data_IF_119892867949
#
_entry.id   IF_119892867949
#
_cell.length_a   1.000
_cell.length_b   1.000
_cell.length_c   1.000
_cell.angle_alpha   90.00
_cell.angle_beta   90.00
_cell.angle_gamma   90.00
#
_symmetry.space_group_name_H-M   'P 1'
#
loop_
_entity.id
_entity.type
_entity.pdbx_description
1 polymer ?
#
# COMPACT_ATOMS: atom_id res chain seq x y z
N UNK A 1 -7.10 -1.69 -13.36
CA UNK A 1 -5.74 -2.52 -13.96
C UNK A 1 -4.83 -1.18 -13.58
N UNK A 2 -3.58 -2.13 -13.52
CA UNK A 2 -2.21 -0.84 -13.10
C UNK A 2 -1.05 -1.80 -13.68
N UNK A 3 0.19 -0.75 -13.45
CA UNK A 3 1.20 -1.15 -14.58
C UNK A 3 2.46 -0.17 -13.41
N UNK A 4 3.30 -0.87 -13.39
CA UNK A 4 4.86 -0.34 -12.63
C UNK A 4 6.20 -0.47 -13.25
N UNK A 5 7.16 -0.06 -13.18
CA UNK A 5 8.27 -0.57 -13.23
C UNK A 5 8.77 -1.59 -12.38
N UNK A 6 9.69 -3.32 -12.71
CA UNK A 6 9.99 -3.49 -11.79
C UNK A 6 11.81 -3.21 -11.23
N UNK A 7 11.89 -2.14 -10.84
CA UNK A 7 13.17 -1.37 -10.28
C UNK A 7 13.93 -0.43 -11.43
N UNK A 8 14.29 -1.27 -12.73
CA UNK A 8 14.62 -0.81 -13.53
C UNK A 8 14.24 -0.56 -14.75
N UNK A 9 14.31 0.59 -15.69
CA UNK A 9 12.97 1.26 -17.02
C UNK A 9 13.18 0.19 -17.68
N UNK A 10 13.71 -1.38 -18.25
CA UNK A 10 13.58 -2.33 -18.47
C UNK A 10 12.26 -3.31 -18.43
N UNK A 11 11.83 -3.28 -17.65
CA UNK A 11 11.11 -4.02 -16.83
C UNK A 11 9.37 -3.73 -16.37
N UNK A 12 8.58 -4.10 -16.96
CA UNK A 12 7.06 -3.51 -16.23
C UNK A 12 6.47 -4.56 -15.55
N UNK A 13 5.69 -4.57 -14.49
CA UNK A 13 4.94 -5.73 -14.16
C UNK A 13 3.15 -4.95 -14.44
N UNK A 14 2.40 -5.44 -14.96
CA UNK A 14 1.17 -5.08 -14.98
C UNK A 14 -0.04 -6.09 -13.93
N UNK A 15 -1.02 -4.88 -13.41
CA UNK A 15 -2.13 -6.19 -12.68
C UNK A 15 -3.34 -6.21 -13.31
N UNK A 16 -4.33 -7.10 -13.99
CA UNK A 16 -5.21 -6.65 -14.64
C UNK A 16 -6.62 -7.36 -13.47
N UNK A 17 -7.63 -6.92 -14.51
CA UNK A 17 -8.77 -7.26 -14.49
C UNK A 17 -8.85 -8.94 -14.56
N UNK A 18 -8.23 -9.33 -15.57
CA UNK A 18 -8.29 -10.87 -15.62
C UNK A 18 -7.90 -11.97 -14.67
N UNK A 19 -7.67 -11.47 -13.26
CA UNK A 19 -7.23 -11.95 -12.14
C UNK A 19 -5.82 -12.29 -12.99
N UNK A 20 -4.67 -11.80 -13.65
CA UNK A 20 -3.32 -12.29 -13.87
C UNK A 20 -2.55 -10.92 -13.51
N UNK A 21 -1.33 -11.24 -13.05
CA UNK A 21 0.42 -10.00 -12.76
C UNK A 21 0.86 -10.95 -13.92
N UNK A 22 1.37 -9.64 -15.01
CA UNK A 22 1.81 -10.16 -16.29
C UNK A 22 3.53 -9.13 -15.76
N UNK A 23 4.47 -9.97 -16.09
CA UNK A 23 5.88 -9.08 -16.25
C UNK A 23 6.12 -8.98 -17.71
N UNK A 24 6.30 -8.25 -18.18
CA UNK A 24 6.97 -7.50 -19.26
C UNK A 24 8.57 -6.68 -19.55
N UNK A 25 9.01 -7.82 -20.81
CA UNK A 25 10.49 -6.86 -21.32
C UNK A 25 9.88 -6.08 -22.45
N UNK A 26 10.55 -4.76 -21.80
CA UNK A 26 10.03 -3.61 -22.58
C UNK A 26 11.26 -3.49 -23.82
N UNK A 27 12.37 -4.52 -23.89
CA UNK A 27 13.49 -4.22 -25.17
C UNK A 27 13.11 -5.21 -26.22
N UNK A 28 12.69 -6.36 -25.49
CA UNK A 28 12.31 -7.95 -26.79
C UNK A 28 10.62 -7.56 -26.75
N UNK A 29 9.80 -6.44 -25.81
CA UNK A 29 8.54 -6.03 -26.19
C UNK A 29 7.24 -7.34 -26.08
N UNK A 30 7.97 -8.44 -24.97
CA UNK A 30 7.30 -9.60 -24.80
C UNK A 30 6.43 -9.47 -23.44
N UNK A 31 5.78 -10.26 -23.24
CA UNK A 31 5.08 -11.02 -22.22
C UNK A 31 5.92 -11.91 -21.43
N UNK A 32 6.74 -12.11 -20.77
CA UNK A 32 7.75 -12.84 -20.42
C UNK A 32 8.01 -13.65 -19.34
N UNK A 33 6.61 -13.22 -18.49
CA UNK A 33 6.22 -14.03 -17.50
C UNK A 33 4.36 -13.84 -16.82
N UNK A 34 3.65 -14.89 -16.66
CA UNK A 34 2.07 -14.54 -16.05
C UNK A 34 1.84 -15.20 -14.72
N UNK A 35 1.96 -14.83 -14.02
CA UNK A 35 1.17 -15.40 -12.43
C UNK A 35 0.04 -14.86 -12.49
N UNK A 36 -1.25 -16.53 -12.19
CA UNK A 36 -2.22 -16.56 -11.47
C UNK A 36 -2.40 -15.65 -9.86
N UNK A 37 -3.20 -14.64 -10.51
CA UNK A 37 -3.39 -13.80 -8.66
C UNK A 37 -4.59 -14.37 -8.46
N UNK A 38 -5.29 -15.04 -8.54
CA UNK A 38 -6.85 -15.35 -7.95
C UNK A 38 -7.93 -13.96 -8.03
N UNK A 39 -7.49 -13.18 -8.34
CA UNK A 39 -8.63 -11.93 -8.23
C UNK A 39 -8.00 -10.76 -8.85
N UNK A 40 -8.77 -9.99 -9.54
CA UNK A 40 -9.12 -8.87 -9.82
C UNK A 40 -7.72 -7.69 -9.42
N UNK A 41 -6.57 -7.32 -10.31
CA UNK A 41 -5.45 -6.20 -9.33
C UNK A 41 -6.05 -5.10 -10.01
N UNK A 42 -6.06 -3.98 -9.35
CA UNK A 42 -6.91 -2.95 -8.75
C UNK A 42 -5.03 -2.24 -8.77
N UNK A 43 -4.13 -2.07 -8.13
CA UNK A 43 -3.09 -1.44 -7.81
C UNK A 43 -1.82 -2.41 -7.89
N UNK A 44 -0.73 -1.86 -7.83
CA UNK A 44 0.50 -2.32 -7.64
C UNK A 44 1.52 -1.48 -6.85
N UNK A 45 2.63 -1.80 -6.34
CA UNK A 45 3.61 -1.58 -5.69
C UNK A 45 4.96 -2.33 -5.65
N UNK A 46 6.37 -1.59 -6.09
CA UNK A 46 7.28 -2.52 -6.05
C UNK A 46 8.08 -1.69 -4.88
N UNK A 47 8.53 -2.73 -3.80
CA UNK A 47 9.79 -3.08 -2.29
C UNK A 47 10.69 -2.28 -2.86
N UNK A 48 11.46 -2.61 -4.11
CA UNK A 48 12.88 -2.42 -3.72
C UNK A 48 13.06 -2.39 -5.31
N UNK A 49 14.45 -1.70 -5.52
CA UNK A 49 15.09 -1.37 -6.60
C UNK A 49 15.27 -2.20 -7.68
N UNK A 50 15.22 -3.79 -7.10
CA UNK A 50 16.33 -4.97 -7.47
C UNK A 50 14.54 -5.19 -8.58
N UNK A 51 13.43 -4.87 -8.08
CA UNK A 51 12.17 -5.18 -8.61
C UNK A 51 12.02 -6.72 -8.08
N UNK A 52 12.03 -7.26 -7.09
CA UNK A 52 12.25 -8.94 -6.79
C UNK A 52 11.02 -8.55 -6.07
N UNK A 53 10.56 -7.45 -5.23
CA UNK A 53 8.91 -7.49 -4.43
C UNK A 53 8.03 -6.68 -5.44
N UNK A 54 7.16 -7.34 -5.54
CA UNK A 54 5.72 -6.79 -6.16
C UNK A 54 4.65 -7.20 -4.95
N UNK A 55 4.03 -5.97 -4.73
CA UNK A 55 2.86 -6.09 -3.92
C UNK A 55 1.85 -5.76 -4.75
N UNK A 56 0.45 -6.39 -5.09
CA UNK A 56 -0.86 -6.25 -5.45
C UNK A 56 -1.95 -5.91 -4.22
N UNK A 57 -2.50 -4.83 -4.84
CA UNK A 57 -4.06 -4.26 -4.01
C UNK A 57 -5.21 -5.29 -5.11
N UNK A 58 -6.41 -5.86 -4.46
CA UNK A 58 -7.36 -6.78 -5.20
C UNK A 58 -9.34 -6.42 -4.29
N UNK A 59 -9.49 -6.87 -5.64
CA UNK A 59 -11.19 -6.60 -5.63
C UNK A 59 -11.32 -7.90 -4.24
N UNK A 60 -10.91 -8.98 -3.86
CA UNK A 60 -11.21 -9.41 -3.36
C UNK A 60 -10.78 -9.50 -1.43
N UNK A 61 -10.54 -8.53 -1.74
CA UNK A 61 -10.07 -7.20 -0.19
C UNK A 61 -8.97 -7.99 0.23
N UNK A 62 -8.06 -8.57 -0.50
CA UNK A 62 -6.42 -8.92 -0.41
C UNK A 62 -5.21 -8.44 -0.81
N UNK A 63 -4.49 -7.65 0.11
CA UNK A 63 -3.29 -7.15 -0.43
C UNK A 63 -1.85 -8.89 -0.50
N UNK A 64 -1.82 -8.62 -1.62
CA UNK A 64 -0.61 -10.36 -1.97
C UNK A 64 0.90 -9.70 -2.23
N UNK A 65 1.63 -10.35 -1.75
CA UNK A 65 3.15 -10.16 -2.14
C UNK A 65 3.53 -11.37 -2.67
N UNK A 66 4.28 -11.10 -3.62
CA UNK A 66 5.00 -11.67 -4.60
C UNK A 66 6.59 -11.29 -4.91
N UNK A 67 7.18 -12.31 -4.66
CA UNK A 67 8.86 -12.85 -4.80
C UNK A 67 8.82 -13.19 -6.63
N UNK A 68 9.44 -12.53 -7.33
CA UNK A 68 9.67 -12.78 -8.87
C UNK A 68 10.40 -13.94 -9.15
N UNK A 69 11.40 -14.37 -8.42
CA UNK A 69 11.89 -15.42 -8.28
C UNK A 69 11.42 -16.56 -7.63
N UNK A 70 10.32 -16.63 -7.52
CA UNK A 70 9.66 -18.07 -6.82
C UNK A 70 8.09 -17.74 -7.51
N UNK A 71 7.66 -19.28 -7.67
CA UNK A 71 6.70 -19.31 -8.56
C UNK A 71 5.51 -18.98 -7.95
N UNK A 72 5.23 -18.70 -6.59
CA UNK A 72 4.39 -19.05 -5.71
C UNK A 72 4.37 -17.18 -4.91
N UNK A 73 2.87 -16.75 -4.66
CA UNK A 73 2.73 -15.81 -3.93
C UNK A 73 3.17 -15.80 -2.66
N UNK A 74 3.86 -16.14 -1.54
CA UNK A 74 4.48 -15.92 -0.23
C UNK A 74 3.54 -16.09 0.74
N UNK A 75 2.92 -14.23 0.48
CA UNK A 75 1.83 -14.27 1.97
C UNK A 75 0.14 -13.13 1.49
N UNK A 76 -0.30 -13.53 2.17
CA UNK A 76 -1.66 -12.65 1.76
C UNK A 76 -2.11 -11.39 3.30
N UNK A 77 -2.87 -10.65 2.88
CA UNK A 77 -2.99 -10.26 3.74
C UNK A 77 -4.78 -9.74 3.70
N UNK A 78 -5.45 -10.12 4.37
CA UNK A 78 -6.96 -10.08 4.29
C UNK A 78 -7.55 -8.67 5.01
N UNK A 79 -8.90 -7.69 4.44
CA UNK A 79 -9.67 -7.12 4.86
C UNK A 79 -11.19 -7.30 4.85
N UNK A 80 -11.51 -6.13 5.45
CA UNK A 80 -13.45 -5.61 5.56
C UNK A 80 -13.55 -5.17 4.16
N UNK A 81 -12.93 -4.65 3.18
CA UNK A 81 -13.46 -3.91 1.65
C UNK A 81 -12.12 -3.95 0.66
N UNK A 82 -12.49 -3.71 -0.56
CA UNK A 82 -11.38 -4.01 -1.70
C UNK A 82 -10.32 -3.10 -1.32
N UNK A 83 -8.91 -3.34 -1.90
CA UNK A 83 -7.90 -2.56 -1.96
C UNK A 83 -8.11 -1.94 -3.08
N UNK A 84 -8.09 -0.37 -3.08
CA UNK A 84 -8.16 0.50 -4.32
C UNK A 84 -7.11 0.61 -4.81
N UNK A 85 -5.74 1.27 -3.87
CA UNK A 85 -4.64 1.84 -4.45
C UNK A 85 -3.98 1.44 -3.17
N UNK A 86 -2.34 1.42 -3.42
CA UNK A 86 -1.32 1.11 -3.25
C UNK A 86 -0.39 2.54 -3.08
N UNK A 87 0.42 2.75 -1.76
CA UNK A 87 1.91 3.54 -2.25
C UNK A 87 2.60 3.31 -1.02
N UNK A 88 3.88 3.09 -1.53
CA UNK A 88 5.23 2.63 -0.32
C UNK A 88 5.91 4.15 -0.05
N UNK A 89 6.67 4.34 1.34
CA UNK A 89 7.24 5.01 1.68
C UNK A 89 8.67 5.10 0.83
N UNK A 90 9.64 6.24 0.78
CA UNK A 90 10.80 5.86 0.15
C UNK A 90 11.93 4.62 0.27
N UNK A 91 11.69 4.34 1.85
CA UNK A 91 12.39 3.37 2.30
C UNK A 91 11.76 2.27 2.20
N UNK A 92 10.87 2.00 2.16
CA UNK A 92 10.29 0.56 1.07
C UNK A 92 10.08 -0.12 2.34
N UNK A 93 10.21 0.72 3.63
CA UNK A 93 9.63 -0.39 5.03
C UNK A 93 8.24 0.07 5.17
N UNK A 94 7.29 0.78 5.15
CA UNK A 94 5.87 1.12 5.09
C UNK A 94 4.92 1.16 3.61
N UNK A 95 4.10 0.66 3.64
CA UNK A 95 2.82 0.98 2.67
C UNK A 95 1.71 1.41 3.14
N UNK A 96 1.15 2.34 2.57
CA UNK A 96 0.21 2.43 2.67
C UNK A 96 -1.52 2.35 1.83
N UNK A 97 -2.62 2.15 2.31
CA UNK A 97 -3.59 1.73 1.17
C UNK A 97 -4.72 2.15 1.60
N UNK A 98 -5.56 1.83 0.42
CA UNK A 98 -6.75 2.27 0.78
C UNK A 98 -7.90 1.62 0.87
N UNK A 99 -8.65 0.94 1.48
CA UNK A 99 -9.82 0.05 1.29
C UNK A 99 -11.25 0.78 1.55
N UNK A 100 -11.99 0.07 0.76
CA UNK A 100 -13.69 0.19 0.43
C UNK A 100 -14.18 0.14 2.02
N UNK A 101 -13.76 0.45 3.10
CA UNK A 101 -14.22 0.14 4.03
C UNK A 101 -14.48 1.27 4.66
N UNK A 102 -14.44 2.78 4.19
CA UNK A 102 -13.49 3.96 4.16
C UNK A 102 -12.30 4.30 5.21
N UNK A 103 -11.04 3.42 5.19
CA UNK A 103 -9.98 3.91 5.72
C UNK A 103 -8.86 3.34 4.82
N UNK A 104 -7.84 4.31 5.47
CA UNK A 104 -6.62 4.20 4.88
C UNK A 104 -5.77 2.79 5.80
N UNK A 105 -4.74 2.12 5.24
CA UNK A 105 -3.57 1.16 6.27
C UNK A 105 -2.75 1.55 6.42
N UNK A 106 -1.96 1.68 7.65
CA UNK A 106 -0.58 1.28 7.05
C UNK A 106 -0.29 0.04 8.12
N UNK A 107 0.74 -0.52 6.99
CA UNK A 107 1.45 -1.72 7.25
C UNK A 107 2.82 -1.79 7.53
N UNK A 108 3.45 -2.17 8.18
CA UNK A 108 4.58 -2.80 8.18
C UNK A 108 5.15 -3.75 7.46
N UNK A 109 6.05 -3.64 6.22
CA UNK A 109 6.34 -5.06 5.67
C UNK A 109 7.00 -5.71 6.31
N UNK A 110 8.09 -5.25 7.00
CA UNK A 110 8.96 -6.46 7.74
C UNK A 110 8.33 -7.59 8.41
N UNK A 111 7.09 -6.74 8.90
CA UNK A 111 6.10 -8.14 10.04
C UNK A 111 5.13 -8.39 8.95
N UNK A 112 4.29 -7.69 7.82
CA UNK A 112 3.33 -8.33 6.94
C UNK A 112 2.22 -7.65 7.47
N UNK A 113 2.42 -7.07 8.58
CA UNK A 113 0.85 -6.75 9.50
C UNK A 113 0.56 -5.33 9.43
N UNK A 114 -0.76 -4.77 10.14
CA UNK A 114 -1.39 -3.67 9.87
C UNK A 114 -1.14 -2.73 11.09
N UNK A 115 -0.49 -1.85 11.01
CA UNK A 115 0.05 -1.01 12.14
C UNK A 115 -0.87 0.13 12.69
N UNK A 116 -1.41 0.37 11.76
CA UNK A 116 -2.30 1.83 11.89
C UNK A 116 -3.55 1.87 10.57
N UNK A 117 -4.59 1.95 11.34
CA UNK A 117 -5.74 2.64 10.84
C UNK A 117 -6.27 4.01 10.92
N UNK A 118 -6.85 4.75 9.75
CA UNK A 118 -6.98 6.00 9.49
C UNK A 118 -8.84 5.83 8.62
N UNK A 119 -9.09 6.43 9.82
CA UNK A 119 -10.58 7.10 8.81
C UNK A 119 -10.42 8.70 8.75
N UNK A 120 -11.19 9.43 7.39
CA UNK A 120 -11.25 10.58 7.37
C UNK A 120 -12.64 10.69 8.36
N UNK A 121 -12.50 11.79 9.05
CA UNK A 121 -13.33 12.50 9.96
C UNK A 121 -14.06 13.02 8.78
N UNK A 122 -15.73 12.10 9.35
CA UNK A 122 -17.01 12.74 8.73
C UNK A 122 -16.79 14.21 9.21
N UNK A 123 -17.28 15.20 7.63
CA UNK A 123 -17.29 16.70 8.16
C UNK A 123 -18.84 16.81 9.09
N UNK A 124 -17.81 17.48 10.33
CA UNK A 124 -19.18 17.47 11.49
C UNK A 124 -19.83 17.93 11.35
N UNK A 125 -21.18 18.10 10.56
CA UNK A 125 -22.45 18.94 10.85
C UNK A 125 -23.12 18.69 11.90
N UNK A 126 -22.38 17.79 13.02
CA UNK A 126 -23.16 17.20 14.09
C UNK A 126 -22.49 17.90 15.33
N UNK A 127 -21.03 18.01 15.45
CA UNK A 127 -20.48 18.50 16.82
C UNK A 127 -20.57 20.18 16.98
N UNK A 128 -21.08 21.08 16.81
CA UNK A 128 -21.12 22.17 16.41
C UNK A 128 -22.61 22.85 17.81
N UNK A 129 -22.59 22.03 18.53
CA UNK A 129 -23.60 21.95 20.13
C UNK A 129 -23.19 22.05 21.12
N UNK A 130 -21.62 21.94 21.22
CA UNK A 130 -20.93 22.40 22.61
C UNK A 130 -19.34 23.09 21.94
N UNK A 131 -20.02 23.90 22.06
CA UNK A 131 -19.07 25.38 23.35
C UNK A 131 -17.30 25.22 23.36
N UNK A 132 -16.23 26.10 22.76
CA UNK A 132 -15.80 26.45 23.17
C UNK A 132 -14.47 26.05 23.49
N UNK A 133 -12.87 26.14 23.03
CA UNK A 133 -11.71 26.13 23.26
C UNK A 133 -10.90 25.49 22.16
N UNK A 134 -10.38 26.67 21.81
CA UNK A 134 -9.04 26.81 21.47
C UNK A 134 -8.72 26.19 20.04
N UNK A 135 -8.30 26.96 19.35
CA UNK A 135 -7.05 27.38 17.54
C UNK A 135 -6.30 26.52 17.35
N UNK A 136 -6.92 26.04 15.67
CA UNK A 136 -5.97 25.56 15.03
C UNK A 136 -4.24 25.54 15.42
N UNK A 137 -3.83 24.31 15.25
CA UNK A 137 -2.30 23.79 14.97
C UNK A 137 -2.23 23.43 14.27
N UNK A 138 -1.27 23.79 13.21
CA UNK A 138 -1.40 23.19 11.92
C UNK A 138 -0.10 21.86 11.84
N UNK A 139 -0.64 21.35 10.75
CA UNK A 139 -0.51 19.58 10.54
C UNK A 139 1.16 19.26 10.37
N UNK A 140 2.00 20.31 10.57
CA UNK A 140 2.85 20.49 10.54
C UNK A 140 3.99 19.79 11.71
N UNK A 141 3.13 20.72 13.29
CA UNK A 141 3.75 20.11 14.18
C UNK A 141 3.08 19.11 14.84
N UNK A 142 2.48 18.40 14.56
CA UNK A 142 1.85 17.09 15.22
C UNK A 142 2.84 15.85 14.71
N UNK A 143 3.84 15.94 13.66
CA UNK A 143 4.96 15.04 13.65
C UNK A 143 6.52 15.52 14.31
N UNK A 144 6.57 16.99 14.76
CA UNK A 144 7.51 17.22 15.49
C UNK A 144 7.88 16.88 16.97
N UNK A 145 5.99 17.04 17.74
CA UNK A 145 6.16 16.67 19.47
C UNK A 145 6.25 15.06 19.21
N UNK A 146 6.01 14.56 18.69
CA UNK A 146 6.57 12.79 18.88
C UNK A 146 8.01 12.55 18.61
N UNK A 147 8.97 13.33 18.44
CA UNK A 147 10.28 13.14 18.39
C UNK A 147 10.93 13.65 19.36
N UNK A 148 10.52 14.19 20.53
CA UNK A 148 11.18 14.70 21.83
C UNK A 148 10.88 14.29 22.65
N UNK A 149 9.82 13.49 23.23
CA UNK A 149 10.12 12.27 24.38
C UNK A 149 10.13 10.81 24.37
N UNK A 150 11.35 10.34 23.95
CA UNK A 150 12.30 9.47 24.46
C UNK A 150 13.76 9.65 24.70
N UNK A 151 13.69 10.66 26.18
CA UNK A 151 15.28 11.30 26.45
C UNK A 151 15.28 11.84 27.63
N UNK A 152 14.63 11.57 28.75
CA UNK A 152 15.01 11.57 29.96
C UNK A 152 14.25 10.42 30.81
N UNK A 153 15.28 9.93 31.59
CA UNK A 153 15.27 8.89 32.76
C UNK A 153 15.18 7.35 32.49
N UNK A 154 16.35 6.82 33.08
CA UNK A 154 17.67 7.36 34.06
C UNK A 154 19.04 6.57 33.28
#
# INVERSE_FOLDING_TARGET
MAAKFLGEASKVVTGSHDRTLKIWDLRSRACIETKFAGSSCNDLAIVDSSGSTIISGHFDKSIRFWDTRSESSANNILFNGKVTSLDLTRDGKYLICCVRDDTLKLLDLRMNHVVNSFRPLLPVVDKLKNLNTILARDFREIFRDRLHKSSVDI
#
